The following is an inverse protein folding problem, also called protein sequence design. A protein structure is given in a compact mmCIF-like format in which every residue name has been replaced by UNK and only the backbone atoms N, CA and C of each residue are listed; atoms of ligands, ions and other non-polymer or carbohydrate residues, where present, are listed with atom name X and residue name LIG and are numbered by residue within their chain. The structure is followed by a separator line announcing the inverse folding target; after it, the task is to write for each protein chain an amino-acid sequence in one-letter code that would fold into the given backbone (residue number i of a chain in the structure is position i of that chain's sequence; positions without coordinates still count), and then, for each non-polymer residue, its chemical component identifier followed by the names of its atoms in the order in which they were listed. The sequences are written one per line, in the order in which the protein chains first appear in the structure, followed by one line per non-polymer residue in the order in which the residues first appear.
data_IF_834353752374
#
_entry.id   IF_834353752374
#
_cell.length_a   1.000
_cell.length_b   1.000
_cell.length_c   1.000
_cell.angle_alpha   90.00
_cell.angle_beta   90.00
_cell.angle_gamma   90.00
#
_symmetry.space_group_name_H-M   'P 1'
#
loop_
_entity.id
_entity.type
_entity.pdbx_description
1 polymer ?
#
# COMPACT_ATOMS: atom_id res chain seq x y z
N UNK A 1 -21.22 -2.66 -8.40
CA UNK A 1 -20.85 -1.16 -8.72
C UNK A 1 -20.95 -0.99 -10.33
N UNK A 2 -22.24 -0.37 -10.65
CA UNK A 2 -23.21 -0.64 -12.20
C UNK A 2 -22.25 0.31 -12.94
N UNK A 3 -21.56 0.05 -14.27
CA UNK A 3 -21.41 0.80 -15.45
C UNK A 3 -20.96 1.83 -15.46
N UNK A 4 -19.66 2.19 -15.32
CA UNK A 4 -18.63 3.22 -16.46
C UNK A 4 -17.96 1.92 -16.95
N UNK A 5 -18.39 1.60 -17.98
CA UNK A 5 -17.12 0.81 -18.87
C UNK A 5 -15.74 1.39 -18.85
N UNK A 6 -14.86 0.63 -17.62
CA UNK A 6 -13.56 0.83 -17.34
C UNK A 6 -13.03 0.85 -18.87
N UNK A 7 -13.17 0.94 -19.88
CA UNK A 7 -12.09 1.16 -21.29
C UNK A 7 -11.69 2.25 -21.77
N UNK A 8 -12.55 3.62 -20.62
CA UNK A 8 -12.06 5.23 -20.47
C UNK A 8 -11.00 5.15 -19.79
N UNK A 9 -10.34 4.17 -19.56
CA UNK A 9 -8.94 3.96 -18.44
C UNK A 9 -8.33 3.02 -19.24
N UNK A 10 -6.73 3.65 -18.56
CA UNK A 10 -5.82 2.84 -19.29
C UNK A 10 -4.93 1.68 -18.56
N UNK A 11 -4.59 0.35 -18.58
CA UNK A 11 -4.19 -0.78 -18.16
C UNK A 11 -3.36 -0.61 -17.33
N UNK A 12 -2.84 0.59 -16.61
CA UNK A 12 -2.18 1.27 -15.84
C UNK A 12 -2.89 1.39 -14.90
N UNK A 13 -3.81 2.52 -15.21
CA UNK A 13 -4.55 2.57 -14.06
C UNK A 13 -5.54 1.50 -13.47
N UNK A 14 -5.67 0.44 -14.38
CA UNK A 14 -6.77 -0.81 -13.84
C UNK A 14 -5.26 -1.53 -12.98
N UNK A 15 -4.67 -2.13 -12.88
CA UNK A 15 -3.64 -2.21 -12.29
C UNK A 15 -3.07 -1.82 -10.96
N UNK A 16 -2.72 -0.35 -11.34
CA UNK A 16 -2.85 0.83 -10.15
C UNK A 16 -3.86 0.56 -8.86
N UNK A 17 -4.93 0.70 -9.47
CA UNK A 17 -6.16 0.29 -8.54
C UNK A 17 -6.35 -1.06 -8.15
N UNK A 18 -6.28 -2.09 -8.85
CA UNK A 18 -6.22 -3.40 -7.92
C UNK A 18 -5.14 -3.55 -7.29
N UNK A 19 -4.04 -2.99 -7.47
CA UNK A 19 -2.87 -3.39 -6.39
C UNK A 19 -3.21 -2.31 -5.16
N UNK A 20 -3.97 -1.56 -5.20
CA UNK A 20 -4.48 -0.07 -4.21
C UNK A 20 -5.31 -1.08 -3.28
N UNK A 21 -6.24 -1.79 -3.89
CA UNK A 21 -7.28 -2.46 -3.46
C UNK A 21 -7.08 -3.89 -2.44
N UNK A 22 -5.76 -4.53 -2.53
CA UNK A 22 -4.95 -5.40 -2.83
C UNK A 22 -5.07 -5.22 -0.98
N UNK A 23 -3.89 -3.68 -0.86
CA UNK A 23 -3.56 -3.70 0.13
C UNK A 23 -4.56 -3.09 0.98
N UNK A 24 -5.66 -2.58 0.69
CA UNK A 24 -6.78 -2.52 1.50
C UNK A 24 -7.57 -3.39 2.09
N UNK A 25 -7.67 -4.87 1.25
CA UNK A 25 -8.65 -5.66 1.58
C UNK A 25 -7.24 -6.83 2.62
N UNK A 26 -6.14 -6.79 2.28
CA UNK A 26 -4.50 -6.93 3.72
C UNK A 26 -4.90 -6.43 4.91
N UNK A 27 -5.92 -5.12 4.78
CA UNK A 27 -6.29 -4.54 6.05
C UNK A 27 -7.30 -4.50 6.49
N UNK A 28 -8.34 -5.03 5.47
CA UNK A 28 -9.45 -6.14 6.55
C UNK A 28 -10.68 -5.03 5.62
N UNK A 29 -10.69 -4.16 4.72
CA UNK A 29 -12.22 -3.62 3.96
C UNK A 29 -12.30 -4.71 3.08
N UNK A 30 -13.41 -5.12 2.94
CA UNK A 30 -14.51 -5.66 2.00
C UNK A 30 -13.67 -5.46 0.31
N UNK A 31 -13.98 -6.21 -0.79
CA UNK A 31 -13.31 -6.16 -1.93
C UNK A 31 -14.56 -5.37 -2.61
N UNK A 32 -15.05 -4.73 -2.58
CA UNK A 32 -16.33 -3.67 -2.72
C UNK A 32 -15.92 -2.50 -2.60
N UNK A 33 -15.67 -2.43 -1.09
CA UNK A 33 -15.12 -0.75 -0.48
C UNK A 33 -13.75 -1.05 -1.11
N UNK A 34 -12.79 -1.82 -0.69
CA UNK A 34 -11.08 -1.57 -1.08
C UNK A 34 -11.28 -0.88 -2.39
N UNK A 35 -12.36 -1.87 -3.64
CA UNK A 35 -11.99 -1.74 -4.85
C UNK A 35 -12.44 0.54 -5.00
N UNK A 36 -13.75 0.42 -4.20
CA UNK A 36 -14.12 1.61 -4.43
C UNK A 36 -12.96 2.51 -3.72
N UNK A 37 -12.47 2.64 -2.80
CA UNK A 37 -11.30 3.47 -1.86
C UNK A 37 -10.33 3.51 -3.30
N UNK A 38 -9.45 2.29 -3.82
CA UNK A 38 -8.31 2.48 -4.91
C UNK A 38 -8.74 3.59 -6.16
N UNK A 39 -9.79 2.80 -6.51
CA UNK A 39 -10.63 3.64 -7.96
C UNK A 39 -10.63 5.30 -7.71
N UNK A 40 -10.99 5.66 -6.76
CA UNK A 40 -11.33 6.91 -5.98
C UNK A 40 -9.57 7.48 -5.59
N UNK A 41 -8.73 6.97 -5.14
CA UNK A 41 -7.35 7.29 -5.05
C UNK A 41 -6.57 7.51 -6.76
N UNK A 42 -6.90 6.43 -7.36
CA UNK A 42 -6.79 6.49 -9.13
C UNK A 42 -6.88 7.86 -9.56
N UNK A 43 -8.41 7.94 -9.50
CA UNK A 43 -9.08 8.86 -9.80
C UNK A 43 -8.53 10.72 -9.69
N UNK A 44 -8.01 10.51 -8.61
CA UNK A 44 -7.72 11.79 -7.35
C UNK A 44 -6.46 12.43 -8.31
N UNK A 45 -5.26 11.49 -8.63
CA UNK A 45 -4.42 11.49 -9.20
C UNK A 45 -3.91 11.49 -10.73
N UNK A 46 -5.43 11.46 -11.47
CA UNK A 46 -5.21 11.18 -12.68
C UNK A 46 -6.13 12.41 -13.12
N UNK A 47 -7.57 12.82 -12.59
CA UNK A 47 -8.44 13.66 -13.13
C UNK A 47 -9.51 12.40 -13.61
N UNK A 48 -9.22 11.53 -13.91
CA UNK A 48 -10.57 10.38 -14.51
C UNK A 48 -9.51 9.23 -15.04
N UNK A 49 -10.59 8.85 -16.56
CA UNK A 49 -9.82 7.70 -17.46
C UNK A 49 -9.21 8.94 -18.28
N UNK A 50 -7.43 8.45 -18.53
CA UNK A 50 -6.97 8.63 -19.27
C UNK A 50 -6.64 8.28 -20.72
N UNK A 51 -7.10 7.03 -20.93
CA UNK A 51 -7.47 7.03 -21.97
C UNK A 51 -8.36 7.45 -22.92
N UNK A 52 -9.48 7.78 -22.49
CA UNK A 52 -10.99 8.61 -23.05
C UNK A 52 -12.00 9.55 -22.41
N UNK A 53 -11.49 9.92 -20.80
CA UNK A 53 -12.25 10.25 -20.01
C UNK A 53 -11.60 12.02 -19.54
N UNK A 54 -12.37 12.13 -18.55
CA UNK A 54 -11.99 13.90 -17.90
C UNK A 54 -10.19 13.82 -17.50
N UNK A 55 -9.26 12.34 -17.49
CA UNK A 55 -8.23 12.70 -16.92
C UNK A 55 -7.47 12.27 -18.38
N UNK A 56 -7.63 12.48 -19.75
CA UNK A 56 -7.32 12.70 -20.60
C UNK A 56 -6.58 14.17 -21.02
N UNK A 57 -5.13 13.99 -21.14
CA UNK A 57 -4.46 15.25 -21.21
C UNK A 57 -4.07 15.87 -20.20
N UNK A 58 -4.58 15.41 -18.82
CA UNK A 58 -4.01 15.97 -17.49
C UNK A 58 -3.18 15.41 -16.86
N UNK A 59 -2.11 16.53 -16.15
CA UNK A 59 -0.99 16.16 -15.67
C UNK A 59 -1.38 15.50 -14.39
N UNK A 60 -0.76 14.26 -14.07
CA UNK A 60 -0.61 13.49 -13.01
C UNK A 60 -0.39 14.11 -12.08
N UNK A 61 -1.30 14.48 -10.79
CA UNK A 61 -0.73 14.86 -9.49
C UNK A 61 -0.46 13.82 -8.37
N UNK A 62 1.48 13.79 -8.56
CA UNK A 62 1.46 12.76 -7.27
C UNK A 62 1.54 13.13 -5.83
N UNK A 63 0.74 14.21 -5.55
CA UNK A 63 0.84 14.72 -4.39
C UNK A 63 0.21 13.25 -3.12
N UNK A 64 -0.74 12.57 -3.89
CA UNK A 64 -1.58 11.79 -2.67
C UNK A 64 -0.56 10.43 -2.49
N UNK A 65 0.17 9.99 -3.18
CA UNK A 65 1.02 8.68 -3.38
C UNK A 65 2.41 9.72 -3.09
N UNK A 66 3.10 10.64 -2.72
CA UNK A 66 3.96 11.22 -2.29
C UNK A 66 3.71 11.08 -0.56
N UNK A 67 2.81 11.17 -0.24
CA UNK A 67 2.04 11.37 0.74
C UNK A 67 2.06 10.24 1.55
N UNK A 68 0.86 9.14 0.82
CA UNK A 68 1.29 7.69 1.29
C UNK A 68 2.52 6.66 1.38
N UNK A 69 3.60 7.34 0.77
CA UNK A 69 4.87 6.43 0.77
C UNK A 69 5.37 6.98 1.63
N UNK A 70 5.68 8.70 1.82
CA UNK A 70 6.26 9.11 3.51
C UNK A 70 5.79 8.52 4.70
N UNK A 71 4.02 8.46 4.67
CA UNK A 71 3.61 7.86 6.15
C UNK A 71 4.11 6.21 6.17
N UNK A 72 3.94 5.65 5.20
CA UNK A 72 4.36 4.05 4.76
C UNK A 72 5.82 3.87 5.22
N UNK A 73 6.40 4.57 4.42
CA UNK A 73 7.63 4.40 4.86
C UNK A 73 8.43 4.88 6.21
N UNK A 74 7.64 6.04 6.68
CA UNK A 74 7.86 6.19 8.53
C UNK A 74 7.43 4.75 9.52
N UNK A 75 6.47 4.38 8.97
CA UNK A 75 5.56 3.52 9.61
C UNK A 75 6.57 1.91 9.49
N UNK A 76 6.62 1.41 8.14
CA UNK A 76 8.29 0.42 8.20
C UNK A 76 9.35 0.51 8.62
N UNK A 77 9.98 1.91 8.80
CA UNK A 77 10.94 2.28 9.84
C UNK A 77 10.99 2.14 11.13
N UNK A 78 9.54 2.97 11.75
CA UNK A 78 9.58 2.54 12.69
C UNK A 78 9.54 0.99 13.61
N UNK A 79 8.59 0.14 12.54
CA UNK A 79 8.68 -1.64 13.06
C UNK A 79 9.91 -2.11 12.42
N UNK A 80 10.54 -1.94 11.91
CA UNK A 80 12.23 -2.58 11.49
C UNK A 80 12.63 -2.11 12.94
N UNK A 81 12.47 -0.68 13.22
CA UNK A 81 13.42 -0.47 14.81
C UNK A 81 12.66 -1.04 15.88
N UNK A 82 11.57 -1.25 15.95
CA UNK A 82 11.30 -1.81 17.43
C UNK A 82 11.50 -3.19 16.89
N UNK A 83 11.42 -4.36 15.49
CA UNK A 83 11.91 -5.94 15.35
C UNK A 83 13.46 -5.71 15.88
N UNK A 84 14.42 -4.38 15.72
CA UNK A 84 15.96 -4.64 15.86
C UNK A 84 15.61 -4.90 17.46
N UNK A 85 14.72 -3.87 18.18
CA UNK A 85 14.86 -3.99 19.70
C UNK A 85 14.40 -4.77 20.26
N UNK A 86 13.91 -5.73 19.73
CA UNK A 86 12.93 -7.03 20.16
C UNK A 86 13.80 -8.16 20.25
N UNK A 87 14.85 -7.89 18.98
CA UNK A 87 15.46 -9.22 18.63
C UNK A 87 16.88 -9.29 19.34
N UNK A 88 17.40 -7.83 20.18
CA UNK A 88 18.45 -7.49 21.12
C UNK A 88 17.71 -8.07 22.29
N UNK A 89 16.32 -8.02 22.77
CA UNK A 89 15.97 -8.79 23.83
C UNK A 89 15.81 -9.87 23.61
N UNK A 90 15.82 -10.67 22.86
CA UNK A 90 15.67 -12.51 22.59
C UNK A 90 17.35 -12.78 22.85
N UNK A 91 18.07 -11.89 22.37
CA UNK A 91 19.56 -12.37 22.00
C UNK A 91 20.66 -12.55 23.40
N UNK A 92 19.60 -12.22 24.17
CA UNK A 92 20.68 -11.78 25.67
C UNK A 92 19.95 -13.49 26.27
N UNK A 93 19.08 -13.72 26.24
CA UNK A 93 18.33 -15.17 26.89
C UNK A 93 18.55 -16.61 26.75
N UNK A 94 20.12 -16.15 25.40
CA UNK A 94 20.51 -18.06 25.07
C UNK A 94 22.05 -18.17 25.54
N UNK A 95 22.89 -17.08 26.44
CA UNK A 95 24.45 -17.77 26.79
C UNK A 95 24.52 -17.87 28.41
N UNK A 96 23.63 -19.04 28.86
CA UNK A 96 23.95 -19.47 30.26
C UNK A 96 23.40 -20.87 30.36
N UNK A 97 23.97 -21.93 29.47
CA UNK A 97 23.49 -23.08 29.78
C UNK A 97 24.29 -24.47 29.08
N UNK A 98 26.03 -24.36 29.03
CA UNK A 98 26.66 -25.30 29.16
C UNK A 98 28.13 -25.21 30.05
N UNK A 99 27.37 -25.59 31.29
CA UNK A 99 28.45 -25.98 32.77
C UNK A 99 28.53 -27.31 32.00
N UNK A 100 29.95 -27.86 32.06
CA UNK A 100 30.78 -29.14 32.08
C UNK A 100 30.02 -30.44 33.38
N UNK A 101 29.97 -31.46 33.17
CA UNK A 101 30.04 -33.10 34.22
C UNK A 101 29.36 -33.99 33.27
N UNK A 102 30.54 -34.79 33.53
CA UNK A 102 31.40 -35.47 33.75
C UNK A 102 31.50 -37.02 33.15
#
# INVERSE_FOLDING_TARGET
MPRRDKRKYTDKQKRQAEHIAEGYEERGDSKKTAKRKAWATVNKETGGGKKSGSGRGKKMDTTPSKKGGKKGGKAAAKKKAAAKKGAKKKGAKKKGGRKKKS
#
